data_IF_180385940568
#
_entry.id   IF_180385940568
#
_cell.length_a   1.000
_cell.length_b   1.000
_cell.length_c   1.000
_cell.angle_alpha   90.00
_cell.angle_beta   90.00
_cell.angle_gamma   90.00
#
_symmetry.space_group_name_H-M   'P 1'
#
loop_
_entity.id
_entity.type
_entity.pdbx_description
1 polymer ?
#
# COMPACT_ATOMS: atom_id res chain seq x y z
N UNK A 1 47.40 6.20 -40.19
CA UNK A 1 46.91 6.31 -38.64
C UNK A 1 45.70 6.41 -38.44
N UNK A 2 44.99 4.85 -38.39
CA UNK A 2 43.36 4.59 -37.92
C UNK A 2 43.60 4.84 -36.96
N UNK A 3 42.38 5.68 -35.88
CA UNK A 3 41.79 5.25 -34.71
C UNK A 3 41.31 3.93 -34.64
N UNK A 4 41.30 3.56 -33.17
CA UNK A 4 41.02 2.05 -32.52
C UNK A 4 39.44 2.39 -32.58
N UNK A 5 38.58 1.44 -32.94
CA UNK A 5 37.27 1.70 -32.65
C UNK A 5 36.67 1.14 -31.49
N UNK A 6 36.42 2.01 -30.62
CA UNK A 6 36.35 1.72 -29.15
C UNK A 6 35.02 0.26 -29.24
N UNK A 7 35.43 -0.75 -28.81
CA UNK A 7 34.24 -1.58 -28.57
C UNK A 7 33.73 -1.06 -27.33
N UNK A 8 32.43 -0.46 -27.68
CA UNK A 8 31.52 -0.38 -26.36
C UNK A 8 31.05 -1.61 -25.77
N UNK A 9 31.74 -2.26 -24.83
CA UNK A 9 31.12 -3.57 -24.25
C UNK A 9 29.47 -3.93 -23.86
N UNK A 10 29.28 -5.04 -24.22
CA UNK A 10 27.84 -5.46 -23.80
C UNK A 10 27.33 -5.31 -22.48
N UNK A 11 26.98 -3.84 -22.07
CA UNK A 11 26.85 -3.76 -20.62
C UNK A 11 25.59 -4.82 -20.32
N UNK A 12 25.97 -5.54 -19.45
CA UNK A 12 24.48 -6.16 -18.76
C UNK A 12 23.27 -5.05 -18.60
N UNK A 13 22.34 -5.26 -19.17
CA UNK A 13 20.98 -4.88 -18.90
C UNK A 13 20.46 -4.50 -18.09
N UNK A 14 19.76 -3.98 -17.38
CA UNK A 14 18.74 -3.68 -16.19
C UNK A 14 17.47 -4.74 -16.04
N UNK A 15 18.01 -5.70 -15.17
CA UNK A 15 16.40 -6.40 -15.53
C UNK A 15 15.50 -6.22 -14.41
N UNK A 16 14.54 -5.51 -15.15
CA UNK A 16 13.55 -5.14 -13.99
C UNK A 16 11.97 -6.11 -14.32
N UNK A 17 11.29 -6.37 -13.52
CA UNK A 17 10.08 -7.46 -13.44
C UNK A 17 8.91 -6.25 -13.91
N UNK A 18 7.98 -6.10 -14.20
CA UNK A 18 6.55 -5.93 -14.69
C UNK A 18 4.93 -6.83 -14.25
N UNK A 19 5.07 -7.16 -12.94
CA UNK A 19 3.63 -7.47 -13.04
C UNK A 19 2.18 -6.51 -13.31
N UNK A 20 1.47 -7.46 -13.40
CA UNK A 20 0.35 -6.65 -14.19
C UNK A 20 -0.91 -7.24 -13.38
N UNK A 21 -1.63 -6.82 -12.67
CA UNK A 21 -3.06 -7.05 -12.48
C UNK A 21 -4.35 -6.59 -13.01
N UNK A 22 -4.03 -5.95 -14.00
CA UNK A 22 -5.14 -5.11 -14.41
C UNK A 22 -5.58 -3.76 -14.22
N UNK A 23 -6.95 -3.05 -14.17
CA UNK A 23 -7.36 -2.01 -13.62
C UNK A 23 -7.10 -0.67 -14.64
N UNK A 24 -7.62 0.50 -14.63
CA UNK A 24 -7.78 1.09 -15.93
C UNK A 24 -6.62 2.00 -16.56
N UNK A 25 -5.53 1.45 -15.78
CA UNK A 25 -4.12 1.19 -16.58
C UNK A 25 -3.99 0.51 -18.21
N UNK A 26 -4.66 -0.77 -17.63
CA UNK A 26 -4.62 -1.63 -18.66
C UNK A 26 -6.91 -1.96 -19.49
N UNK A 27 -7.28 -0.90 -19.40
CA UNK A 27 -8.72 -0.90 -19.76
C UNK A 27 -8.97 0.01 -21.17
N UNK A 28 -9.53 -0.96 -21.73
CA UNK A 28 -10.37 0.30 -22.81
C UNK A 28 -11.96 -0.40 -23.06
N UNK A 29 -12.34 0.14 -24.10
CA UNK A 29 -13.78 0.05 -24.69
C UNK A 29 -13.48 -0.82 -25.64
N UNK A 30 -13.40 -1.84 -25.52
CA UNK A 30 -12.77 -2.90 -26.94
C UNK A 30 -14.22 -3.55 -27.39
N UNK A 31 -15.63 -2.73 -27.19
CA UNK A 31 -16.48 -3.54 -27.69
C UNK A 31 -17.61 -2.25 -28.15
N UNK A 32 -17.01 -0.99 -28.07
CA UNK A 32 -17.75 -0.06 -27.99
C UNK A 32 -18.85 0.41 -26.71
N UNK A 33 -18.81 -0.27 -26.25
CA UNK A 33 -20.56 -0.02 -24.79
C UNK A 33 -19.99 1.47 -24.06
N UNK A 34 -19.43 1.74 -24.23
CA UNK A 34 -18.75 2.55 -23.17
C UNK A 34 -18.35 2.84 -22.17
N UNK A 35 -18.23 1.37 -21.60
CA UNK A 35 -17.85 1.29 -20.90
C UNK A 35 -16.44 0.67 -20.47
N UNK A 36 -15.17 0.57 -20.16
CA UNK A 36 -13.80 0.19 -20.28
C UNK A 36 -13.99 -1.01 -19.18
N UNK A 37 -12.67 -1.91 -19.50
CA UNK A 37 -12.84 -3.20 -19.20
C UNK A 37 -10.97 -3.88 -19.16
N UNK A 38 -10.83 -3.78 -18.24
CA UNK A 38 -9.28 -4.51 -18.37
C UNK A 38 -9.18 -5.78 -19.30
N UNK A 39 -8.20 -5.13 -20.66
CA UNK A 39 -8.04 -6.40 -21.50
C UNK A 39 -7.03 -5.98 -22.56
N UNK A 40 -5.95 -5.08 -21.91
CA UNK A 40 -4.98 -4.52 -22.52
C UNK A 40 -3.70 -5.54 -21.87
N UNK A 41 -2.80 -6.62 -22.43
CA UNK A 41 -1.83 -7.50 -22.04
C UNK A 41 -0.58 -6.26 -21.63
N UNK A 42 -0.05 -7.06 -20.99
CA UNK A 42 1.42 -6.32 -20.26
C UNK A 42 2.25 -5.17 -20.99
N UNK A 43 2.67 -6.25 -22.45
CA UNK A 43 3.13 -4.96 -23.36
C UNK A 43 2.73 -3.78 -23.85
N UNK A 44 1.60 -3.98 -24.14
CA UNK A 44 0.54 -2.83 -24.94
C UNK A 44 0.57 -1.80 -24.19
N UNK A 45 0.83 -1.82 -22.67
CA UNK A 45 0.61 -0.66 -21.60
C UNK A 45 2.12 0.59 -21.48
N UNK A 46 3.07 -0.06 -22.43
CA UNK A 46 4.20 0.83 -22.61
C UNK A 46 3.95 1.78 -23.23
N UNK A 47 3.25 1.03 -24.74
CA UNK A 47 3.01 2.04 -25.77
C UNK A 47 4.36 2.68 -26.35
N UNK A 48 4.46 3.80 -26.54
CA UNK A 48 5.70 4.61 -27.15
C UNK A 48 6.67 4.79 -25.75
N UNK A 49 6.03 4.61 -24.26
CA UNK A 49 6.93 4.63 -23.04
C UNK A 49 8.28 3.16 -23.34
N UNK A 50 7.83 2.49 -24.40
CA UNK A 50 8.64 1.21 -24.22
C UNK A 50 10.80 1.97 -24.95
N UNK A 51 9.99 3.00 -25.61
CA UNK A 51 11.68 3.53 -26.12
C UNK A 51 12.02 4.35 -25.70
N UNK A 52 11.35 4.66 -24.18
CA UNK A 52 12.06 6.03 -23.28
C UNK A 52 12.71 5.23 -22.14
N UNK A 53 12.76 3.82 -22.15
CA UNK A 53 13.56 2.99 -20.94
C UNK A 53 15.00 2.75 -21.67
N UNK A 54 15.49 2.82 -22.27
CA UNK A 54 16.84 2.83 -22.52
C UNK A 54 17.40 1.12 -22.57
N UNK A 55 18.35 1.25 -21.56
CA UNK A 55 19.26 -0.46 -21.40
C UNK A 55 18.99 -0.96 -20.54
N UNK A 56 17.09 -0.66 -20.49
CA UNK A 56 16.46 -1.84 -19.46
C UNK A 56 15.57 -2.78 -19.95
N UNK A 57 16.04 -3.96 -19.66
CA UNK A 57 15.75 -5.10 -19.82
C UNK A 57 13.97 -5.38 -19.00
N UNK A 58 12.79 -5.17 -19.63
CA UNK A 58 11.93 -5.45 -18.84
C UNK A 58 11.03 -6.68 -19.00
N UNK A 59 10.51 -7.58 -18.39
CA UNK A 59 9.95 -8.32 -18.52
C UNK A 59 8.77 -8.68 -18.05
N UNK A 60 7.49 -9.16 -18.45
CA UNK A 60 6.13 -8.56 -18.13
C UNK A 60 5.70 -9.90 -17.64
N UNK A 61 4.54 -9.73 -16.77
CA UNK A 61 4.52 -11.13 -16.59
C UNK A 61 2.41 -10.57 -16.11
N UNK A 62 1.62 -11.14 -17.07
CA UNK A 62 0.17 -11.27 -16.62
C UNK A 62 0.08 -11.84 -14.63
N UNK A 63 -0.05 -11.61 -14.03
CA UNK A 63 -0.56 -12.30 -12.69
C UNK A 63 -2.41 -12.39 -12.44
N UNK A 64 -3.18 -10.98 -12.92
CA UNK A 64 -4.44 -11.23 -12.53
C UNK A 64 -4.88 -10.23 -13.48
N UNK A 65 -6.19 -10.39 -14.53
CA UNK A 65 -7.00 -9.49 -14.85
C UNK A 65 -7.69 -8.83 -14.59
N UNK A 66 -8.47 -7.82 -13.42
CA UNK A 66 -9.26 -7.70 -12.34
C UNK A 66 -9.66 -6.05 -12.14
N UNK A 67 -10.42 -5.72 -11.88
CA UNK A 67 -10.69 -4.38 -11.24
C UNK A 67 -9.98 -4.49 -9.83
N UNK A 68 -9.30 -3.19 -9.31
CA UNK A 68 -8.77 -3.54 -7.89
C UNK A 68 -9.04 -3.83 -6.92
N UNK A 69 -10.50 -3.37 -6.68
CA UNK A 69 -11.36 -4.15 -5.97
C UNK A 69 -11.54 -5.45 -5.48
N UNK A 70 -11.07 -6.26 -6.66
CA UNK A 70 -11.61 -7.91 -6.46
C UNK A 70 -9.88 -8.63 -6.03
N UNK A 71 -8.78 -7.69 -6.13
CA UNK A 71 -7.60 -7.72 -5.04
C UNK A 71 -8.05 -8.22 -3.57
N UNK A 72 -7.38 -9.02 -3.25
CA UNK A 72 -7.32 -9.55 -1.92
C UNK A 72 -6.03 -9.34 -1.40
N UNK A 73 -5.66 -9.40 0.56
CA UNK A 73 -4.06 -9.81 1.02
C UNK A 73 -4.12 -11.32 0.44
N UNK A 74 -4.57 -12.09 -0.01
CA UNK A 74 -3.78 -13.58 -0.56
C UNK A 74 -3.60 -13.27 -1.97
N UNK A 75 -3.54 -12.34 -2.74
CA UNK A 75 -3.00 -11.57 -4.16
C UNK A 75 -1.39 -11.03 -3.67
N UNK A 76 -1.52 -10.34 -2.81
CA UNK A 76 -0.37 -9.69 -2.00
C UNK A 76 0.47 -10.73 -1.52
N UNK A 77 0.26 -11.65 -0.54
CA UNK A 77 0.86 -12.78 -0.35
C UNK A 77 1.54 -13.26 -0.99
N UNK A 78 0.95 -13.93 -1.89
CA UNK A 78 1.04 -14.91 -3.38
C UNK A 78 2.28 -13.71 -4.00
N UNK A 79 2.05 -12.31 -4.35
CA UNK A 79 3.07 -11.85 -5.05
C UNK A 79 4.36 -11.78 -4.70
N UNK A 80 3.77 -11.52 -2.74
CA UNK A 80 5.57 -10.72 -2.09
C UNK A 80 6.30 -12.25 -2.85
N UNK A 81 6.20 -13.42 -2.24
CA UNK A 81 6.67 -14.50 -2.70
C UNK A 81 7.57 -14.02 -4.35
N UNK A 82 6.76 -14.16 -5.14
CA UNK A 82 7.33 -13.69 -6.82
C UNK A 82 8.32 -12.78 -6.52
N UNK A 83 8.24 -11.94 -6.01
CA UNK A 83 8.96 -10.44 -5.83
C UNK A 83 10.02 -11.05 -5.41
N UNK A 84 10.22 -11.73 -4.21
CA UNK A 84 11.16 -12.09 -3.55
C UNK A 84 12.00 -13.02 -4.25
N UNK A 85 11.44 -14.01 -5.18
CA UNK A 85 12.53 -14.92 -6.19
C UNK A 85 13.09 -13.67 -7.40
N UNK A 86 12.48 -13.28 -7.76
CA UNK A 86 13.10 -12.06 -8.64
C UNK A 86 14.23 -11.48 -8.01
N UNK A 87 13.79 -10.95 -7.18
CA UNK A 87 15.28 -9.53 -6.68
C UNK A 87 15.92 -10.88 -6.12
N UNK A 88 15.79 -11.52 -5.51
CA UNK A 88 17.14 -12.54 -5.53
C UNK A 88 17.57 -13.75 -6.96
N UNK A 89 16.97 -13.63 -7.78
CA UNK A 89 17.22 -14.00 -9.27
C UNK A 89 18.00 -12.67 -9.82
N UNK A 90 18.52 -11.73 -9.34
CA UNK A 90 19.02 -10.44 -9.71
C UNK A 90 18.25 -9.78 -10.39
N UNK A 91 16.97 -9.38 -10.34
CA UNK A 91 16.03 -8.44 -10.80
C UNK A 91 16.66 -7.32 -10.18
N UNK A 92 16.82 -6.16 -10.80
CA UNK A 92 17.40 -4.71 -9.86
C UNK A 92 16.31 -4.33 -9.73
N UNK A 93 15.21 -4.31 -10.07
CA UNK A 93 13.30 -3.99 -9.14
C UNK A 93 12.27 -4.57 -9.48
N UNK A 94 11.53 -4.54 -9.38
CA UNK A 94 9.74 -5.17 -9.40
C UNK A 94 8.92 -3.71 -9.61
N UNK A 95 8.10 -3.45 -10.58
CA UNK A 95 6.88 -2.68 -10.66
C UNK A 95 5.93 -3.52 -10.60
N UNK A 96 4.03 -2.67 -10.42
CA UNK A 96 3.17 -3.46 -10.08
C UNK A 96 2.24 -2.84 -10.36
N UNK A 97 1.91 -2.69 -11.74
CA UNK A 97 0.92 -2.23 -12.24
C UNK A 97 -0.59 -2.87 -12.12
N UNK A 98 -1.29 -1.45 -11.19
CA UNK A 98 -2.88 -2.20 -10.98
C UNK A 98 -3.82 -1.56 -10.72
N UNK A 99 -5.16 -1.33 -10.82
CA UNK A 99 -6.07 -0.05 -10.95
C UNK A 99 -5.47 0.47 -9.64
N UNK A 100 -6.34 1.79 -9.63
CA UNK A 100 -5.98 2.77 -8.23
C UNK A 100 -6.67 2.65 -7.41
N UNK A 101 -7.92 2.11 -7.12
CA UNK A 101 -8.77 2.21 -6.19
C UNK A 101 -8.15 1.55 -4.30
N UNK A 102 -7.69 0.41 -4.55
CA UNK A 102 -6.27 0.01 -3.84
C UNK A 102 -5.28 -0.56 -3.46
N UNK A 103 -4.90 0.73 -4.63
CA UNK A 103 -3.04 0.85 -4.42
C UNK A 103 -2.60 1.15 -3.19
N UNK A 104 -3.67 2.07 -2.19
CA UNK A 104 -2.62 2.61 -1.10
C UNK A 104 -2.90 0.90 -0.32
N UNK A 105 -3.45 0.09 0.31
CA UNK A 105 -3.55 -1.06 0.68
C UNK A 105 -2.77 -1.93 0.21
N UNK A 106 -2.50 -2.38 -1.19
CA UNK A 106 -1.85 -3.29 -1.01
C UNK A 106 -0.37 -2.81 -1.31
N UNK A 107 -0.41 -2.29 -2.22
CA UNK A 107 1.62 -1.37 -1.76
C UNK A 107 1.87 -1.66 -0.61
N UNK A 108 0.88 -1.18 0.96
CA UNK A 108 1.48 -1.11 2.00
C UNK A 108 1.40 -2.75 2.31
N UNK A 109 0.31 -3.67 2.41
CA UNK A 109 0.94 -4.68 2.43
C UNK A 109 1.78 -5.22 1.42
N UNK A 110 2.19 -5.44 0.62
CA UNK A 110 3.66 -5.54 0.14
C UNK A 110 5.02 -4.90 1.03
N UNK A 111 4.68 -3.66 1.44
CA UNK A 111 5.92 -3.14 2.41
C UNK A 111 5.80 -3.91 3.85
N UNK A 112 4.75 -4.32 3.93
CA UNK A 112 4.77 -5.43 5.48
C UNK A 112 5.51 -6.50 4.97
N UNK A 113 5.39 -7.38 3.88
CA UNK A 113 5.65 -8.64 3.39
C UNK A 113 7.04 -8.52 2.46
N UNK A 114 7.36 -7.48 2.17
CA UNK A 114 8.67 -7.44 0.97
C UNK A 114 10.13 -7.53 1.95
N UNK A 115 10.57 -8.14 0.92
CA UNK A 115 12.16 -7.84 1.09
C UNK A 115 13.22 -6.71 0.98
N UNK A 116 14.50 -6.69 0.48
CA UNK A 116 15.26 -6.11 0.17
C UNK A 116 15.60 -6.01 -1.26
N UNK A 117 14.96 -4.40 -1.64
CA UNK A 117 14.66 -4.03 -3.25
C UNK A 117 14.25 -3.33 -3.77
N UNK A 118 13.98 -2.72 -4.53
CA UNK A 118 13.37 -1.25 -4.98
C UNK A 118 12.13 -2.30 -5.37
N UNK A 119 10.48 -2.11 -4.65
CA UNK A 119 9.28 -2.62 -5.37
C UNK A 119 8.73 -1.31 -5.41
N UNK A 120 7.74 -1.06 -6.87
CA UNK A 120 6.97 0.07 -6.93
C UNK A 120 5.46 -0.37 -7.45
N UNK A 121 4.89 0.27 -6.88
CA UNK A 121 3.35 0.04 -7.00
C UNK A 121 2.82 1.39 -7.83
N UNK A 122 2.12 1.26 -9.39
CA UNK A 122 1.45 2.43 -9.89
C UNK A 122 0.50 2.11 -10.51
N UNK A 123 -0.74 2.75 -11.40
CA UNK A 123 -1.70 3.05 -11.84
C UNK A 123 -2.09 3.57 -12.79
N UNK A 124 -3.11 4.03 -13.46
CA UNK A 124 -3.48 5.49 -14.35
C UNK A 124 -4.82 5.55 -13.57
N UNK A 125 -5.09 6.91 -13.26
CA UNK A 125 -6.42 8.17 -13.21
C UNK A 125 -7.39 7.78 -14.59
N UNK A 126 -6.82 8.15 -15.43
CA UNK A 126 -7.30 7.94 -16.94
C UNK A 126 -7.22 6.67 -17.75
N UNK A 127 -8.13 6.58 -18.47
CA UNK A 127 -7.42 5.13 -19.40
C UNK A 127 -7.61 5.36 -20.64
N UNK A 128 -6.69 4.30 -21.40
CA UNK A 128 -5.89 4.67 -22.24
C UNK A 128 -6.21 5.51 -23.65
N UNK A 129 -7.84 5.59 -23.69
CA UNK A 129 -8.02 6.04 -24.88
C UNK A 129 -8.98 7.01 -24.10
N UNK A 130 -8.20 7.84 -22.98
CA UNK A 130 -8.94 9.25 -22.48
C UNK A 130 -7.58 10.57 -22.90
N UNK A 131 -8.32 11.63 -23.36
CA UNK A 131 -7.01 12.72 -23.44
C UNK A 131 -6.46 12.81 -22.33
N UNK A 132 -4.93 12.73 -22.66
CA UNK A 132 -3.98 12.81 -21.14
C UNK A 132 -4.57 12.19 -20.65
N UNK A 133 -4.62 10.77 -20.92
CA UNK A 133 -3.97 9.88 -20.40
C UNK A 133 -2.60 9.15 -19.79
N UNK A 134 -2.73 8.93 -18.42
CA UNK A 134 -1.62 9.36 -17.34
C UNK A 134 -0.99 8.11 -17.28
N UNK A 135 -0.96 7.01 -17.62
CA UNK A 135 -0.55 5.34 -17.44
C UNK A 135 0.84 5.17 -17.91
N UNK A 136 0.72 5.77 -19.19
CA UNK A 136 2.14 5.31 -20.04
C UNK A 136 3.12 6.49 -18.91
N UNK A 137 2.97 7.36 -18.85
CA UNK A 137 3.79 8.44 -17.72
C UNK A 137 4.42 7.82 -16.51
N UNK A 138 3.49 7.37 -15.85
CA UNK A 138 3.46 6.54 -15.15
C UNK A 138 4.33 5.45 -14.46
N UNK A 139 4.16 4.40 -15.84
CA UNK A 139 4.77 3.13 -15.97
C UNK A 139 6.26 3.42 -16.29
N UNK A 140 6.64 4.68 -17.11
CA UNK A 140 7.76 5.03 -17.51
C UNK A 140 8.56 5.53 -16.14
N UNK A 141 8.01 6.47 -15.10
CA UNK A 141 8.23 6.77 -13.80
C UNK A 141 8.67 5.66 -12.86
N UNK A 142 7.57 4.57 -12.72
CA UNK A 142 7.87 3.87 -11.92
C UNK A 142 9.07 2.59 -12.05
N UNK A 143 9.05 2.62 -13.50
CA UNK A 143 9.95 1.30 -14.37
C UNK A 143 11.64 2.02 -13.51
N UNK A 144 11.69 3.66 -13.88
CA UNK A 144 12.79 4.15 -13.36
C UNK A 144 13.04 3.86 -12.06
N UNK A 145 12.01 4.40 -11.53
CA UNK A 145 12.54 4.39 -10.22
C UNK A 145 13.21 2.93 -9.47
N UNK A 146 12.02 1.43 -10.01
CA UNK A 146 12.39 0.59 -9.61
C UNK A 146 13.88 -0.01 -10.06
N UNK A 147 14.20 0.33 -11.11
CA UNK A 147 15.38 0.41 -11.79
C UNK A 147 16.69 0.70 -11.00
N UNK A 148 16.56 1.90 -10.40
CA UNK A 148 17.56 2.81 -9.76
C UNK A 148 18.20 2.44 -8.13
N UNK A 149 19.34 1.89 -8.09
CA UNK A 149 19.62 1.43 -6.69
C UNK A 149 19.69 2.12 -5.74
N UNK A 150 19.54 3.90 -5.83
CA UNK A 150 19.40 4.65 -4.47
C UNK A 150 17.95 4.85 -4.33
N UNK A 151 17.18 3.49 -4.80
CA UNK A 151 15.82 3.11 -3.94
C UNK A 151 16.00 2.14 -3.33
N UNK A 152 16.90 1.28 -3.58
CA UNK A 152 16.82 -0.32 -2.66
C UNK A 152 16.58 -0.02 -0.56
N UNK A 153 16.78 0.85 -0.28
CA UNK A 153 15.86 0.89 0.82
C UNK A 153 15.05 1.86 1.60
N UNK A 154 14.34 2.06 0.42
CA UNK A 154 13.07 3.00 0.64
C UNK A 154 11.66 2.16 0.87
N UNK A 155 11.94 0.52 1.05
CA UNK A 155 10.63 -0.23 1.13
C UNK A 155 10.16 -0.14 -0.03
N UNK A 156 8.75 -0.47 -0.11
CA UNK A 156 7.71 -0.63 -1.31
C UNK A 156 7.24 1.17 -1.51
N UNK A 157 6.89 1.69 -2.60
CA UNK A 157 6.93 2.78 -2.74
C UNK A 157 5.59 2.90 -4.27
N UNK A 158 4.93 3.78 -3.95
CA UNK A 158 3.91 4.18 -4.73
C UNK A 158 4.08 5.42 -5.95
N UNK A 159 4.14 5.30 -6.89
CA UNK A 159 4.61 6.67 -8.30
C UNK A 159 3.88 6.60 -8.75
N UNK A 160 3.07 7.79 -8.63
CA UNK A 160 1.73 8.38 -9.48
C UNK A 160 1.95 9.72 -9.91
N UNK A 161 1.81 10.31 -10.59
CA UNK A 161 2.18 11.67 -11.53
C UNK A 161 3.26 12.56 -10.77
N UNK A 162 4.71 11.81 -11.37
CA UNK A 162 6.00 12.21 -10.93
C UNK A 162 6.12 11.99 -9.73
N UNK A 163 5.39 11.63 -8.86
CA UNK A 163 5.65 11.90 -7.27
C UNK A 163 6.06 10.37 -6.93
N UNK A 164 6.96 10.14 -5.97
CA UNK A 164 7.63 8.67 -5.39
C UNK A 164 7.47 8.95 -3.76
N UNK A 165 5.88 7.99 -3.62
CA UNK A 165 5.75 7.85 -1.78
C UNK A 165 5.56 7.15 -1.64
N UNK A 166 6.44 7.03 0.03
CA UNK A 166 6.28 5.51 0.65
C UNK A 166 5.36 5.13 0.82
N UNK A 167 5.05 3.57 0.64
CA UNK A 167 3.70 2.96 0.38
C UNK A 167 2.95 3.07 2.04
N UNK A 168 3.86 3.07 2.77
CA UNK A 168 3.30 3.29 4.11
C UNK A 168 2.35 4.61 4.56
N UNK A 169 2.97 5.82 3.95
CA UNK A 169 2.18 6.93 4.24
C UNK A 169 1.44 7.68 3.30
N UNK A 170 1.16 7.21 1.93
CA UNK A 170 0.43 7.00 0.67
C UNK A 170 -1.12 6.82 0.86
N UNK A 171 -2.15 7.45 0.66
CA UNK A 171 -3.40 7.53 0.09
C UNK A 171 -4.08 8.16 -1.53
N UNK A 172 -5.47 7.65 -1.85
CA UNK A 172 -5.48 7.86 -2.60
C UNK A 172 -6.82 8.90 -2.43
N UNK A 173 -6.68 10.09 -2.17
CA UNK A 173 -7.55 11.33 -1.24
C UNK A 173 -8.55 12.21 -2.63
N UNK A 174 -8.29 11.69 -3.92
CA UNK A 174 -9.38 11.78 -4.78
C UNK A 174 -9.69 11.01 -6.20
N UNK A 175 -10.85 11.31 -6.01
CA UNK A 175 -11.63 10.27 -6.68
C UNK A 175 -11.31 10.08 -8.86
N UNK A 176 -10.72 11.37 -9.12
CA UNK A 176 -10.40 11.67 -10.44
C UNK A 176 -9.55 12.11 -10.72
N UNK A 177 -8.91 12.97 -9.75
CA UNK A 177 -7.57 13.81 -10.34
C UNK A 177 -6.20 12.58 -10.68
N UNK A 178 -5.63 12.98 -11.87
CA UNK A 178 -4.50 12.57 -11.87
C UNK A 178 -3.37 12.34 -11.22
N UNK A 179 -3.35 13.78 -9.88
CA UNK A 179 -2.77 13.73 -8.77
C UNK A 179 -3.44 13.19 -8.06
N UNK A 180 -4.07 12.52 -7.72
CA UNK A 180 -5.23 11.54 -6.77
C UNK A 180 -4.42 10.87 -5.25
N UNK A 181 -3.08 10.68 -5.71
CA UNK A 181 -2.53 9.97 -4.60
C UNK A 181 -1.78 11.58 -3.88
N UNK A 182 -1.90 11.21 -2.70
CA UNK A 182 -0.84 12.47 -1.54
C UNK A 182 -0.44 11.40 -0.55
N UNK A 183 0.70 11.80 0.30
CA UNK A 183 1.47 11.38 1.76
C UNK A 183 1.23 13.13 2.61
N UNK A 184 -0.13 12.86 3.39
CA UNK A 184 0.06 14.23 4.04
C UNK A 184 0.59 14.41 4.90
N UNK A 185 0.71 12.86 5.99
CA UNK A 185 1.67 12.91 7.29
C UNK A 185 3.26 13.34 6.47
N UNK A 186 4.07 12.77 5.41
CA UNK A 186 5.43 12.81 5.38
C UNK A 186 5.52 13.64 4.45
N UNK A 187 4.91 13.33 3.42
CA UNK A 187 5.22 14.16 2.03
C UNK A 187 5.68 13.28 0.85
N UNK A 188 5.50 13.41 -0.72
CA UNK A 188 6.36 12.49 -1.23
C UNK A 188 7.96 12.50 -1.07
N UNK A 189 8.44 11.20 -1.16
CA UNK A 189 10.07 10.86 -0.55
C UNK A 189 10.58 11.32 -1.65
N UNK A 190 10.25 11.58 -3.05
CA UNK A 190 10.96 11.80 -3.88
C UNK A 190 10.34 12.12 -5.21
N UNK A 191 10.73 12.60 -6.34
CA UNK A 191 10.14 13.04 -7.63
C UNK A 191 10.61 12.62 -8.82
N UNK A 192 10.31 11.70 -9.83
CA UNK A 192 10.91 12.08 -11.34
C UNK A 192 10.92 13.23 -11.72
N UNK A 193 11.94 13.66 -12.71
CA UNK A 193 12.55 14.96 -13.17
C UNK A 193 13.29 15.00 -14.45
N UNK A 194 12.79 15.05 -15.67
CA UNK A 194 13.95 14.81 -16.83
C UNK A 194 14.17 13.83 -16.47
N UNK A 195 13.33 12.84 -16.49
CA UNK A 195 13.55 11.24 -16.40
C UNK A 195 14.10 10.67 -15.84
N UNK A 196 15.00 11.32 -14.84
CA UNK A 196 15.61 11.08 -13.33
C UNK A 196 14.83 11.00 -12.04
N UNK A 197 15.91 9.98 -11.24
CA UNK A 197 15.01 9.97 -9.97
C UNK A 197 15.55 10.90 -9.36
N UNK A 198 14.68 11.28 -8.03
CA UNK A 198 15.00 12.44 -7.21
C UNK A 198 14.88 12.13 -5.96
N UNK A 199 15.41 11.30 -5.00
CA UNK A 199 14.75 10.86 -3.79
C UNK A 199 15.49 11.91 -2.96
N UNK A 200 14.41 12.89 -2.34
CA UNK A 200 14.86 13.91 -0.96
C UNK A 200 14.40 13.37 0.12
N UNK A 201 14.09 12.34 0.50
CA UNK A 201 14.22 11.62 1.73
C UNK A 201 14.06 10.19 2.15
N UNK A 202 14.97 9.89 2.80
CA UNK A 202 15.11 8.57 3.02
C UNK A 202 14.36 7.88 3.94
N UNK A 203 12.79 7.33 4.02
CA UNK A 203 11.86 6.74 5.04
C UNK A 203 12.78 5.80 5.87
N UNK A 204 12.85 6.00 7.37
CA UNK A 204 12.82 4.86 7.96
C UNK A 204 12.24 3.60 7.62
N UNK A 205 13.19 2.59 7.96
CA UNK A 205 13.08 0.84 7.61
C UNK A 205 11.68 0.78 8.45
N UNK A 206 10.86 0.22 7.54
CA UNK A 206 9.86 -0.36 9.12
C UNK A 206 10.20 -1.65 9.74
N UNK A 207 9.86 -1.63 10.98
CA UNK A 207 10.27 -2.88 11.86
C UNK A 207 9.53 -3.95 11.09
N UNK A 208 10.51 -5.22 11.53
CA UNK A 208 9.32 -6.24 11.00
C UNK A 208 8.93 -7.28 11.43
N UNK A 209 7.45 -7.14 11.36
CA UNK A 209 6.50 -7.82 12.16
C UNK A 209 5.72 -8.81 11.45
N UNK A 210 5.77 -8.74 10.51
CA UNK A 210 5.17 -10.02 10.09
C UNK A 210 6.07 -11.19 9.33
N UNK A 211 6.49 -12.26 9.75
CA UNK A 211 6.85 -13.30 9.59
C UNK A 211 6.11 -13.95 9.00
N UNK A 212 6.60 -14.16 7.24
CA UNK A 212 6.20 -14.25 5.68
C UNK A 212 5.85 -16.21 6.37
N UNK A 213 7.04 -16.69 6.58
CA UNK A 213 6.39 -18.05 6.51
C UNK A 213 5.71 -18.50 7.56
N UNK A 214 5.18 -17.79 8.28
CA UNK A 214 3.94 -18.35 9.04
C UNK A 214 2.94 -17.88 8.50
N UNK A 215 2.70 -17.37 7.67
CA UNK A 215 1.25 -16.28 7.07
C UNK A 215 0.63 -17.69 6.39
N UNK A 216 -0.99 -17.93 6.77
CA UNK A 216 -2.14 -18.39 6.72
C UNK A 216 -2.31 -17.91 4.93
N UNK A 217 -2.84 -19.28 4.30
CA UNK A 217 -3.02 -18.19 3.06
C UNK A 217 -4.89 -18.39 3.16
N UNK A 218 -5.23 -18.49 4.30
CA UNK A 218 -6.64 -18.15 4.88
C UNK A 218 -6.38 -16.88 5.87
N UNK A 219 -6.67 -15.67 5.41
CA UNK A 219 -6.72 -14.31 5.74
C UNK A 219 -7.94 -14.31 6.66
N UNK A 220 -7.82 -14.25 8.15
CA UNK A 220 -8.89 -14.10 8.84
C UNK A 220 -9.97 -12.48 7.94
N UNK A 221 -11.28 -12.35 8.61
CA UNK A 221 -11.84 -11.64 8.61
C UNK A 221 -11.84 -10.51 9.83
N UNK A 222 -11.29 -9.05 9.21
CA UNK A 222 -11.14 -7.83 9.98
C UNK A 222 -12.23 -6.68 9.39
N UNK A 223 -13.05 -6.55 10.36
CA UNK A 223 -14.20 -5.53 10.70
C UNK A 223 -13.57 -3.92 10.09
N UNK A 224 -13.86 -2.91 8.97
CA UNK A 224 -13.28 -1.75 9.33
C UNK A 224 -14.83 -0.77 9.87
N UNK A 225 -14.73 -0.30 10.83
CA UNK A 225 -15.89 0.50 11.03
C UNK A 225 -15.79 2.36 11.26
N UNK A 226 -15.83 3.10 10.57
CA UNK A 226 -15.82 4.38 10.78
C UNK A 226 -17.27 5.25 11.58
N UNK A 227 -16.61 5.88 12.81
CA UNK A 227 -17.70 6.53 13.56
C UNK A 227 -18.43 7.53 12.70
N UNK A 228 -19.74 7.63 12.54
CA UNK A 228 -20.46 8.40 12.51
C UNK A 228 -21.34 9.59 13.22
N UNK A 229 -21.76 10.60 12.61
CA UNK A 229 -22.25 11.67 14.08
C UNK A 229 -23.66 11.04 14.24
N UNK A 230 -23.72 11.39 15.34
CA UNK A 230 -24.96 10.19 16.05
C UNK A 230 -25.18 8.55 15.75
N UNK A 231 -24.17 8.03 15.17
CA UNK A 231 -23.72 6.15 15.78
C UNK A 231 -24.05 6.03 16.81
N UNK A 232 -24.81 4.72 16.81
CA UNK A 232 -25.45 3.78 17.99
C UNK A 232 -24.96 2.51 18.31
N UNK A 233 -23.79 2.02 18.01
CA UNK A 233 -23.23 1.25 17.93
C UNK A 233 -23.66 -0.27 18.04
N UNK A 234 -24.48 -0.54 16.60
CA UNK A 234 -25.61 -1.44 16.74
C UNK A 234 -24.58 -2.63 16.35
N UNK A 235 -24.08 -2.22 14.83
CA UNK A 235 -23.04 -2.78 13.89
C UNK A 235 -21.92 -3.78 15.01
N UNK A 236 -21.50 -2.56 16.03
CA UNK A 236 -20.18 -3.30 17.41
C UNK A 236 -20.96 -4.62 17.73
N UNK A 237 -21.91 -4.80 17.97
CA UNK A 237 -22.68 -5.60 19.10
C UNK A 237 -22.73 -7.32 18.14
N UNK A 238 -22.53 -7.19 16.57
CA UNK A 238 -22.99 -7.89 15.74
C UNK A 238 -21.35 -8.46 15.06
N UNK A 239 -20.47 -8.07 15.06
CA UNK A 239 -19.16 -8.23 14.69
C UNK A 239 -18.67 -9.70 14.61
N UNK A 240 -18.84 -10.33 15.84
CA UNK A 240 -18.07 -11.68 16.79
C UNK A 240 -19.36 -12.78 15.95
N UNK A 241 -20.87 -12.63 16.11
CA UNK A 241 -21.46 -13.33 15.02
C UNK A 241 -21.73 -13.62 13.93
N UNK A 242 -20.93 -12.40 13.36
CA UNK A 242 -20.85 -12.48 11.81
C UNK A 242 -19.18 -13.07 11.23
N UNK A 243 -18.59 -13.96 12.61
CA UNK A 243 -16.98 -14.09 12.51
C UNK A 243 -16.01 -13.34 12.09
N UNK A 244 -15.99 -11.92 12.41
CA UNK A 244 -14.40 -11.23 12.10
C UNK A 244 -13.93 -11.85 13.60
N UNK A 245 -12.70 -11.79 13.59
CA UNK A 245 -11.98 -12.07 14.31
C UNK A 245 -10.52 -10.91 14.44
N UNK A 246 -11.34 -9.80 14.22
CA UNK A 246 -10.64 -8.17 14.26
C UNK A 246 -11.19 -7.44 14.10
N UNK A 247 -11.27 -5.90 14.68
CA UNK A 247 -11.84 -4.58 14.45
C UNK A 247 -10.78 -3.59 14.45
N UNK A 248 -10.98 -2.93 13.61
CA UNK A 248 -10.51 -1.77 13.34
C UNK A 248 -11.83 -0.46 13.55
N UNK A 249 -11.71 0.65 14.31
CA UNK A 249 -12.64 1.69 14.46
C UNK A 249 -11.83 2.83 14.05
N UNK A 250 -12.41 3.43 13.18
CA UNK A 250 -11.98 4.81 12.87
C UNK A 250 -12.86 6.08 13.81
N UNK A 251 -12.23 6.09 14.80
CA UNK A 251 -12.75 7.32 15.63
C UNK A 251 -12.34 9.01 15.26
N UNK A 252 -13.21 9.72 15.81
CA UNK A 252 -13.43 11.36 15.30
C UNK A 252 -11.65 11.72 15.86
N UNK A 253 -11.65 12.76 14.91
CA UNK A 253 -10.54 13.33 15.50
C UNK A 253 -9.03 12.47 15.80
N UNK A 254 -8.55 12.92 17.25
CA UNK A 254 -7.28 12.05 17.56
C UNK A 254 -7.62 10.73 18.45
N UNK A 255 -8.81 9.77 17.90
CA UNK A 255 -9.58 8.63 18.08
C UNK A 255 -10.38 8.45 18.99
N UNK A 256 -11.26 9.67 18.95
CA UNK A 256 -12.52 9.72 20.11
C UNK A 256 -13.75 9.10 19.66
N UNK A 257 -14.60 8.32 20.29
CA UNK A 257 -15.69 8.01 20.07
C UNK A 257 -16.82 8.47 21.35
N UNK A 258 -18.11 8.32 20.68
CA UNK A 258 -19.42 8.95 21.67
C UNK A 258 -18.78 7.85 22.75
N UNK A 259 -19.20 7.87 23.93
CA UNK A 259 -19.79 7.41 25.16
C UNK A 259 -20.36 6.31 25.08
N UNK A 260 -21.50 6.17 24.32
CA UNK A 260 -22.54 5.18 24.06
C UNK A 260 -21.57 3.88 23.18
N UNK A 261 -20.78 3.92 22.59
CA UNK A 261 -19.76 3.00 22.44
C UNK A 261 -18.75 2.26 23.35
N UNK A 262 -18.31 3.22 23.71
CA UNK A 262 -17.37 2.34 25.23
C UNK A 262 -17.32 1.13 25.44
N UNK A 263 -18.64 0.95 25.72
CA UNK A 263 -19.20 -0.50 26.80
C UNK A 263 -19.14 -1.32 25.42
N UNK A 264 -19.48 -1.46 24.16
CA UNK A 264 -19.51 -2.19 23.17
C UNK A 264 -18.21 -2.52 22.60
N UNK A 265 -17.46 -1.26 22.53
CA UNK A 265 -15.78 -1.69 22.14
C UNK A 265 -15.10 -2.38 23.16
N UNK A 266 -15.28 -2.02 25.08
CA UNK A 266 -14.80 -2.55 25.79
C UNK A 266 -15.12 -4.05 25.69
N UNK A 267 -16.17 -4.87 25.53
CA UNK A 267 -16.53 -5.74 25.38
C UNK A 267 -15.97 -7.10 24.21
N UNK A 268 -16.08 -5.99 23.08
CA UNK A 268 -15.24 -6.28 22.22
C UNK A 268 -13.38 -6.69 21.93
N UNK A 269 -13.12 -5.71 22.82
CA UNK A 269 -11.44 -5.65 22.88
C UNK A 269 -11.23 -7.17 24.18
N UNK A 270 -12.03 -7.44 25.17
CA UNK A 270 -12.28 -9.12 25.85
C UNK A 270 -12.05 -9.69 25.07
N UNK A 271 -12.46 -10.07 23.63
CA UNK A 271 -12.57 -11.32 22.73
C UNK A 271 -11.36 -10.90 22.11
N UNK A 272 -11.26 -10.08 20.89
CA UNK A 272 -11.01 -9.76 19.95
C UNK A 272 -10.04 -8.97 19.73
N UNK A 273 -8.91 -9.21 18.96
CA UNK A 273 -8.14 -7.48 19.18
C UNK A 273 -8.83 -6.34 18.28
N UNK A 274 -9.13 -5.30 19.05
CA UNK A 274 -9.68 -3.98 18.61
C UNK A 274 -8.67 -2.46 18.41
N UNK A 275 -8.49 -2.34 17.09
CA UNK A 275 -7.32 -1.16 16.91
C UNK A 275 -8.28 0.36 16.67
N UNK A 276 -7.70 0.98 17.36
CA UNK A 276 -8.20 2.63 17.31
C UNK A 276 -7.39 3.29 16.21
N UNK A 277 -8.09 3.61 15.18
CA UNK A 277 -7.34 4.72 14.73
C UNK A 277 -8.21 5.86 13.99
N UNK A 278 -7.28 6.83 13.19
CA UNK A 278 -8.62 8.36 13.11
C UNK A 278 -9.68 7.92 11.56
N UNK A 279 -10.68 8.93 11.66
CA UNK A 279 -11.07 8.68 10.61
C UNK A 279 -10.79 9.82 9.42
N UNK A 280 -9.54 10.69 10.35
CA UNK A 280 -9.30 12.07 9.44
C UNK A 280 -8.55 12.13 8.56
N UNK A 281 -7.76 10.83 8.02
CA UNK A 281 -6.92 9.57 7.09
C UNK A 281 -5.80 10.59 7.18
N UNK A 282 -5.40 11.06 8.18
CA UNK A 282 -3.55 11.71 8.36
C UNK A 282 -3.99 12.03 9.18
N UNK A 283 -2.12 12.23 10.23
CA UNK A 283 -1.91 12.39 11.45
C UNK A 283 -1.93 11.26 12.80
N UNK A 284 -1.43 11.16 13.59
CA UNK A 284 -1.44 10.30 14.60
C UNK A 284 -3.12 10.10 15.35
N UNK A 285 -3.33 8.84 15.97
CA UNK A 285 -4.27 8.48 16.71
C UNK A 285 -3.83 9.30 18.31
N UNK A 286 -4.30 10.09 18.90
CA UNK A 286 -3.84 10.39 20.16
C UNK A 286 -3.63 9.13 21.40
N UNK A 287 -2.73 9.71 22.15
CA UNK A 287 -2.60 8.09 23.74
C UNK A 287 -2.58 9.05 24.75
N UNK A 288 -2.49 10.24 24.94
CA UNK A 288 -2.40 10.71 26.36
C UNK A 288 -3.02 12.32 26.43
N UNK A 289 -3.67 13.04 25.71
CA UNK A 289 -4.31 13.93 25.92
C UNK A 289 -5.14 14.17 26.39
N UNK A 290 -6.60 13.35 26.34
CA UNK A 290 -8.00 13.49 26.82
C UNK A 290 -8.12 12.19 27.59
N UNK A 291 -9.21 12.74 29.03
CA UNK A 291 -8.95 11.88 29.66
C UNK A 291 -11.32 11.45 30.21
N UNK A 292 -11.99 11.69 29.25
CA UNK A 292 -13.23 11.51 29.37
C UNK A 292 -13.87 9.97 28.48
N UNK A 293 -14.74 9.52 29.02
CA UNK A 293 -15.19 8.42 28.64
C UNK A 293 -15.28 8.50 26.75
N UNK A 294 -14.74 7.52 26.14
CA UNK A 294 -14.58 7.58 24.71
C UNK A 294 -13.69 8.47 24.69
N UNK A 295 -12.61 8.66 25.07
CA UNK A 295 -11.19 9.70 24.61
C UNK A 295 -10.20 8.30 24.15
N UNK A 296 -9.68 8.72 24.01
CA UNK A 296 -8.44 7.73 23.68
C UNK A 296 -7.91 7.04 24.63
N UNK A 297 -7.52 7.86 25.56
CA UNK A 297 -6.95 7.40 26.92
C UNK A 297 -7.53 6.35 27.72
N UNK A 298 -9.31 6.46 27.89
CA UNK A 298 -9.95 6.01 28.07
C UNK A 298 -10.07 4.22 27.56
N UNK A 299 -10.26 4.97 26.17
CA UNK A 299 -10.42 3.72 25.16
C UNK A 299 -9.27 2.41 25.46
N UNK A 300 -7.86 2.73 24.93
CA UNK A 300 -6.87 2.34 25.45
C UNK A 300 -6.54 1.87 27.01
N UNK A 301 -6.93 2.39 27.63
CA UNK A 301 -7.18 2.03 29.34
C UNK A 301 -7.71 0.77 29.30
N UNK A 302 -9.05 0.47 28.31
CA UNK A 302 -9.87 -0.55 28.16
C UNK A 302 -9.28 -2.05 27.29
N UNK A 303 -7.95 -1.74 26.52
CA UNK A 303 -7.54 -2.68 25.86
C UNK A 303 -7.43 -2.55 24.11
N UNK A 304 -8.19 -1.39 23.78
CA UNK A 304 -7.73 -1.04 22.43
C UNK A 304 -6.33 -0.85 22.30
N UNK A 305 -6.02 -1.07 20.85
CA UNK A 305 -4.58 -0.49 20.46
C UNK A 305 -4.81 0.59 19.56
N UNK A 306 -3.63 1.25 19.87
CA UNK A 306 -3.46 2.50 19.23
C UNK A 306 -2.65 1.98 17.79
N UNK A 307 -3.87 2.54 16.72
CA UNK A 307 -2.82 2.89 15.19
C UNK A 307 -1.82 3.46 15.08
N UNK A 308 -1.65 4.45 15.82
CA UNK A 308 -0.33 5.61 15.70
C UNK A 308 -0.88 6.39 14.24
N UNK A 309 0.24 6.26 13.01
CA UNK A 309 0.03 6.61 12.25
C UNK A 309 -0.53 6.47 10.83
N UNK A 310 -1.09 5.36 11.50
CA UNK A 310 -1.91 3.99 10.69
C UNK A 310 -3.26 4.84 10.20
N UNK A 311 -3.80 5.09 8.95
CA UNK A 311 -5.40 5.00 9.10
C UNK A 311 -6.04 3.65 8.91
N UNK A 312 -7.56 3.96 9.49
CA UNK A 312 -7.95 2.85 9.68
C UNK A 312 -8.05 1.50 8.49
N UNK A 313 -7.69 1.88 7.48
CA UNK A 313 -7.51 0.82 5.94
C UNK A 313 -6.15 0.05 6.22
N UNK A 314 -5.42 0.88 6.70
CA UNK A 314 -3.60 0.46 6.64
C UNK A 314 -3.27 -0.52 7.61
N UNK A 315 -4.09 0.21 8.99
CA UNK A 315 -4.77 -0.74 10.07
C UNK A 315 -5.18 -1.87 9.93
N UNK A 316 -5.94 -2.45 9.44
CA UNK A 316 -6.85 -3.06 8.95
C UNK A 316 -6.10 -4.01 7.96
N UNK A 317 -5.20 -3.80 6.96
CA UNK A 317 -4.38 -4.73 6.35
C UNK A 317 -2.99 -5.52 7.47
N UNK A 318 -2.43 -4.30 8.43
CA UNK A 318 -1.51 -4.90 9.31
C UNK A 318 -2.23 -6.08 10.20
N UNK A 319 -3.30 -5.23 10.84
CA UNK A 319 -4.24 -6.43 11.40
C UNK A 319 -4.93 -7.65 10.92
N UNK A 320 -5.43 -7.94 9.72
CA UNK A 320 -5.45 -8.94 9.08
C UNK A 320 -4.27 -9.75 8.86
N UNK A 321 -3.04 -9.04 8.15
CA UNK A 321 -2.05 -10.33 8.23
C UNK A 321 -1.35 -10.69 9.43
N UNK A 322 -1.28 -9.87 10.67
CA UNK A 322 -0.93 -10.86 11.98
C UNK A 322 -1.89 -11.69 12.63
N UNK A 323 -2.94 -11.76 12.32
CA UNK A 323 -3.72 -12.84 12.48
C UNK A 323 -3.66 -13.88 11.49
N UNK A 324 -3.35 -13.82 10.19
CA UNK A 324 -2.93 -15.05 9.50
C UNK A 324 -2.04 -15.38 10.07
N UNK A 325 -1.06 -14.81 10.65
CA UNK A 325 0.30 -15.47 11.45
C UNK A 325 -0.03 -16.10 12.63
N UNK A 326 -1.71 -15.87 13.22
CA UNK A 326 -2.21 -16.84 14.43
C UNK A 326 -1.39 -15.99 15.71
N UNK A 327 -0.90 -14.48 15.43
CA UNK A 327 -0.56 -13.70 16.48
C UNK A 327 -1.59 -13.30 17.73
N UNK A 328 -1.26 -13.91 19.07
CA UNK A 328 -2.35 -13.26 19.84
C UNK A 328 -2.49 -11.49 20.22
N UNK A 329 -3.58 -10.90 21.05
CA UNK A 329 -3.72 -9.90 21.19
C UNK A 329 -2.78 -8.91 21.59
N UNK A 330 -1.68 -9.40 22.42
CA UNK A 330 -0.64 -8.98 23.14
C UNK A 330 0.48 -8.91 21.88
N UNK A 331 0.62 -10.12 20.82
CA UNK A 331 1.76 -9.72 19.96
C UNK A 331 1.52 -8.34 18.73
N UNK A 332 -0.18 -8.87 18.40
CA UNK A 332 -0.70 -7.51 17.81
C UNK A 332 -0.25 -6.01 18.58
N UNK A 333 -0.54 -6.12 19.35
CA UNK A 333 -0.29 -4.66 20.29
C UNK A 333 1.06 -4.28 20.22
N UNK A 334 2.24 -5.22 20.20
CA UNK A 334 3.17 -5.02 20.05
C UNK A 334 4.08 -4.39 18.26
N UNK A 335 3.46 -5.44 17.75
CA UNK A 335 3.35 -5.27 16.65
C UNK A 335 3.64 -3.58 16.01
N UNK A 336 2.06 -3.25 16.54
CA UNK A 336 1.87 -2.08 16.04
C UNK A 336 2.86 -1.04 16.51
N UNK A 337 2.77 -0.92 18.11
CA UNK A 337 3.71 0.35 18.70
C UNK A 337 5.23 -0.27 18.33
N UNK A 338 5.78 -0.91 17.70
CA UNK A 338 7.23 -1.38 17.21
C UNK A 338 7.01 -0.60 15.63
N UNK A 339 6.21 -1.04 14.91
CA UNK A 339 5.95 -0.24 13.28
C UNK A 339 5.73 1.18 13.80
N UNK A 340 5.37 1.82 14.81
CA UNK A 340 4.50 3.11 14.84
C UNK A 340 6.62 4.08 15.50
N UNK A 341 6.79 3.22 16.44
CA UNK A 341 8.55 3.66 16.52
C UNK A 341 9.40 3.44 15.30
N UNK A 342 9.36 2.66 14.36
CA UNK A 342 10.28 2.26 13.55
C UNK A 342 9.86 3.57 12.69
N UNK A 343 8.41 3.84 12.32
CA UNK A 343 8.61 4.71 10.95
C UNK A 343 8.36 6.17 11.65
N UNK A 344 8.58 6.39 12.85
CA UNK A 344 8.26 7.98 12.98
C UNK A 344 9.49 8.09 14.00
N UNK A 345 11.01 7.26 13.74
CA UNK A 345 11.84 7.85 14.52
C UNK A 345 11.88 7.91 16.19
N UNK A 346 10.87 7.29 16.88
CA UNK A 346 10.78 7.46 18.33
C UNK A 346 11.75 6.26 18.60
N UNK A 347 12.51 6.55 20.10
CA UNK A 347 13.30 5.35 20.74
C UNK A 347 12.61 4.75 21.43
#
# INVERSE_FOLDING_TARGET
MTAPSSERGAGTRTRVVLYTTGGTIASTDADGSGGVRPNLGGVALLGDAAGALGDIDLEVIGVRQVPSGELTLRDAIELSDRIRHDLDGGAAGVVIAQGTDTIEEFAFALDLLSTDGPVVVTGAMRHPGELGADGPANLAAAIRVASDPGMRDSGVTVVMNDEIHAARFVRKSDSSSPAAFASRTAGPIGRVVEGRVRRYVSPAMLARVIEPTRLSADVPAVALVTCALGDDGRVLERLLELGYAGVVVEGFGGGHVPGRLVGPLAALAGQVPVVLASRTGAGDTLETTYGYDGSERDLLGRGLISAGFLDGRKARVLLSLLLATGAPTAQVAAAFASLHRSATGLA
#
